data_IF_032436712361
#
_entry.id   IF_032436712361
#
_cell.length_a   1.000
_cell.length_b   1.000
_cell.length_c   1.000
_cell.angle_alpha   90.00
_cell.angle_beta   90.00
_cell.angle_gamma   90.00
#
_symmetry.space_group_name_H-M   'P 1'
#
loop_
_entity.id
_entity.type
_entity.pdbx_description
1 polymer ?
#
# COMPACT_ATOMS: atom_id res chain seq x y z
N UNK A 1 11.92 12.30 -4.78
CA UNK A 1 11.29 13.33 -5.80
C UNK A 1 10.37 14.66 -5.16
N UNK A 2 10.78 15.47 -5.57
CA UNK A 2 10.36 16.86 -5.50
C UNK A 2 8.85 17.02 -5.95
N UNK A 3 8.00 16.89 -5.24
CA UNK A 3 6.64 16.97 -6.09
C UNK A 3 6.24 18.71 -5.55
N UNK A 4 5.97 19.32 -7.01
CA UNK A 4 5.16 20.26 -6.93
C UNK A 4 4.11 21.23 -6.09
N UNK A 5 4.25 21.89 -5.41
CA UNK A 5 3.56 22.73 -4.45
C UNK A 5 2.77 23.79 -5.19
N UNK A 6 1.57 23.93 -5.05
CA UNK A 6 0.28 24.66 -4.79
C UNK A 6 -0.55 25.17 -4.14
N UNK A 7 -0.78 26.52 -4.19
CA UNK A 7 -1.56 26.92 -3.13
C UNK A 7 -3.25 26.82 -3.26
N UNK A 8 -4.09 26.27 -2.36
CA UNK A 8 -5.20 26.20 -2.49
C UNK A 8 -6.47 27.09 -3.47
N UNK A 9 -5.79 28.73 -3.11
CA UNK A 9 -6.14 29.26 -3.54
C UNK A 9 -5.76 30.28 -4.64
N UNK A 10 -4.67 29.77 -5.38
CA UNK A 10 -3.99 29.88 -6.78
C UNK A 10 -4.99 30.08 -8.07
N UNK A 11 -5.10 30.84 -8.74
CA UNK A 11 -5.60 31.31 -9.81
C UNK A 11 -6.54 30.20 -10.39
N UNK A 12 -7.61 29.77 -10.79
CA UNK A 12 -8.06 28.38 -11.59
C UNK A 12 -7.66 28.22 -12.53
N UNK A 13 -6.72 28.39 -13.40
CA UNK A 13 -5.86 28.51 -14.82
C UNK A 13 -4.57 27.84 -13.56
N UNK A 14 -3.66 28.34 -12.96
CA UNK A 14 -2.51 27.58 -12.17
C UNK A 14 -3.00 25.98 -11.64
N UNK A 15 -4.26 26.03 -10.79
CA UNK A 15 -4.60 24.65 -10.71
C UNK A 15 -5.52 24.17 -11.66
N UNK A 16 -5.51 24.57 -12.67
CA UNK A 16 -6.07 23.37 -14.06
C UNK A 16 -4.79 22.88 -14.53
N UNK A 17 -3.95 23.89 -14.58
CA UNK A 17 -2.29 23.26 -15.11
C UNK A 17 -1.94 22.51 -14.50
N UNK A 18 -1.92 22.32 -13.06
CA UNK A 18 -1.82 21.81 -12.18
C UNK A 18 -1.96 20.02 -11.85
N UNK A 19 -3.01 20.42 -12.35
CA UNK A 19 -4.19 19.24 -12.42
C UNK A 19 -3.76 18.23 -13.62
N UNK A 20 -3.49 19.12 -14.54
CA UNK A 20 -3.15 18.38 -15.89
C UNK A 20 -1.72 17.46 -15.79
N UNK A 21 -1.07 18.09 -15.48
CA UNK A 21 0.24 17.66 -15.31
C UNK A 21 0.44 16.93 -13.92
N UNK A 22 -0.13 16.83 -12.49
CA UNK A 22 -0.23 15.23 -11.89
C UNK A 22 -0.72 14.00 -12.94
N UNK A 23 -1.91 14.04 -13.20
CA UNK A 23 -2.10 13.08 -14.45
C UNK A 23 -1.55 12.36 -15.59
N UNK A 24 -0.05 13.22 -15.91
CA UNK A 24 0.79 12.48 -16.47
C UNK A 24 1.40 11.10 -15.93
N UNK A 25 2.00 10.22 -16.52
CA UNK A 25 2.22 9.15 -16.21
C UNK A 25 3.77 9.45 -16.01
N UNK A 26 4.18 8.91 -14.79
CA UNK A 26 5.53 9.27 -13.75
C UNK A 26 5.49 10.71 -13.54
N UNK A 27 4.32 11.47 -13.60
CA UNK A 27 4.20 13.07 -13.14
C UNK A 27 4.57 12.81 -11.02
N UNK A 28 5.46 13.45 -10.74
CA UNK A 28 5.52 13.46 -8.75
C UNK A 28 4.11 13.61 -8.66
N UNK A 29 3.63 13.93 -7.56
CA UNK A 29 2.93 14.08 -6.72
C UNK A 29 2.65 15.86 -6.77
N UNK A 30 1.23 16.19 -6.60
CA UNK A 30 0.88 17.43 -6.58
C UNK A 30 0.59 17.81 -5.07
N UNK A 31 1.76 18.87 -4.28
CA UNK A 31 1.32 19.25 -3.04
C UNK A 31 0.03 20.46 -3.00
N UNK A 32 -1.01 20.27 -2.58
CA UNK A 32 -1.99 21.77 -2.35
C UNK A 32 -1.67 21.90 -0.71
N UNK A 33 -1.56 23.55 -0.66
CA UNK A 33 -1.20 23.96 0.66
C UNK A 33 -2.18 25.08 1.19
N UNK A 34 -2.64 25.77 1.78
CA UNK A 34 -3.25 26.71 1.88
C UNK A 34 -3.86 26.99 3.42
N UNK A 35 -4.86 27.38 3.53
CA UNK A 35 -5.37 27.86 4.88
C UNK A 35 -6.45 26.29 5.60
N UNK A 36 -6.59 25.64 4.65
CA UNK A 36 -6.76 24.15 4.92
C UNK A 36 -5.87 23.13 5.47
N UNK A 37 -6.13 22.12 5.64
CA UNK A 37 -4.96 20.64 5.35
C UNK A 37 -4.67 20.73 4.41
N UNK A 38 -2.96 20.48 4.65
CA UNK A 38 -1.95 20.15 2.94
C UNK A 38 -2.62 18.86 2.32
N UNK A 39 -2.82 18.68 1.32
CA UNK A 39 -3.03 17.55 0.55
C UNK A 39 -2.60 17.23 -0.64
N UNK A 40 -2.39 16.27 -0.78
CA UNK A 40 -1.30 15.52 -1.98
C UNK A 40 -2.56 14.88 -3.06
N UNK A 41 -1.93 15.03 -4.11
CA UNK A 41 -2.75 14.86 -4.81
C UNK A 41 -1.74 13.59 -5.93
N UNK A 42 -2.61 12.70 -6.26
CA UNK A 42 -1.75 11.24 -6.72
C UNK A 42 -2.52 10.93 -8.31
N UNK A 43 -2.43 10.61 -8.95
CA UNK A 43 -2.40 9.55 -10.26
C UNK A 43 -2.71 8.43 -9.76
N UNK A 44 -4.46 7.84 -10.12
CA UNK A 44 -5.11 6.63 -9.70
C UNK A 44 -3.84 5.53 -9.65
N UNK A 45 -2.77 5.53 -10.77
CA UNK A 45 -1.91 4.72 -11.43
C UNK A 45 -0.40 4.56 -10.31
N UNK A 46 0.13 5.68 -9.75
CA UNK A 46 1.22 5.52 -8.89
C UNK A 46 0.16 5.71 -7.87
N UNK A 47 -0.95 5.69 -7.32
CA UNK A 47 -1.48 5.24 -5.70
C UNK A 47 -1.84 3.75 -5.59
N UNK A 48 -2.28 3.00 -6.81
CA UNK A 48 -2.21 2.00 -6.58
C UNK A 48 -0.80 1.07 -6.69
N UNK A 49 0.52 1.50 -7.56
CA UNK A 49 1.41 1.22 -7.11
C UNK A 49 2.16 1.68 -6.08
N UNK A 50 1.60 2.27 -4.81
CA UNK A 50 2.13 2.63 -3.90
C UNK A 50 1.75 1.35 -2.76
N UNK A 51 0.44 0.85 -3.54
CA UNK A 51 -0.13 0.44 -2.27
C UNK A 51 0.22 -1.13 -2.47
N UNK A 52 0.76 -1.62 -4.29
CA UNK A 52 1.03 -2.68 -4.57
C UNK A 52 2.58 -2.93 -3.64
N UNK A 53 3.70 -2.28 -3.43
CA UNK A 53 4.64 -1.79 -3.15
C UNK A 53 4.64 -1.90 -2.04
N UNK A 54 3.78 -1.18 -0.88
CA UNK A 54 3.24 -1.80 0.43
C UNK A 54 3.12 -3.00 1.16
N UNK A 55 2.02 -3.86 0.04
CA UNK A 55 1.30 -5.00 0.51
C UNK A 55 2.71 -6.13 0.10
N UNK A 56 3.69 -6.10 -0.86
CA UNK A 56 4.62 -6.85 -0.94
C UNK A 56 5.63 -6.44 0.40
N UNK A 57 6.09 -5.58 0.46
CA UNK A 57 6.58 -5.10 1.80
C UNK A 57 5.99 -5.69 3.22
N UNK A 58 4.95 -6.10 3.23
CA UNK A 58 4.07 -6.39 4.29
C UNK A 58 4.53 -8.24 4.29
N UNK A 59 4.30 -8.44 2.61
CA UNK A 59 4.58 -9.94 2.65
C UNK A 59 5.84 -10.67 2.95
N UNK A 60 6.94 -9.49 2.96
CA UNK A 60 8.35 -9.60 2.53
C UNK A 60 8.92 -10.07 4.64
N UNK A 61 8.04 -8.99 5.55
CA UNK A 61 7.83 -8.60 6.87
C UNK A 61 7.09 -9.91 7.60
N UNK A 62 6.50 -10.50 6.86
CA UNK A 62 5.51 -11.76 6.76
C UNK A 62 6.81 -12.69 7.22
N UNK A 63 7.15 -13.37 6.09
CA UNK A 63 8.48 -13.99 5.64
C UNK A 63 9.24 -13.75 6.84
N UNK A 64 9.84 -13.02 7.05
CA UNK A 64 11.14 -12.75 7.84
C UNK A 64 10.42 -13.33 9.32
N UNK A 65 9.42 -13.03 9.71
CA UNK A 65 8.69 -13.11 11.33
C UNK A 65 8.59 -14.74 10.96
N UNK A 66 7.64 -15.27 9.91
CA UNK A 66 8.07 -16.70 9.86
C UNK A 66 9.35 -17.18 10.07
N UNK A 67 10.46 -16.97 8.97
CA UNK A 67 11.48 -17.65 9.56
C UNK A 67 12.35 -17.41 11.18
N UNK A 68 11.91 -16.23 11.29
CA UNK A 68 12.72 -15.90 12.87
C UNK A 68 11.94 -17.29 13.99
N UNK A 69 10.27 -17.26 14.16
CA UNK A 69 9.66 -18.06 14.46
C UNK A 69 10.14 -19.42 14.78
N UNK A 70 10.34 -20.01 13.14
CA UNK A 70 11.26 -21.21 12.87
C UNK A 70 12.16 -21.71 13.62
N UNK A 71 13.25 -20.62 13.49
CA UNK A 71 14.78 -20.70 14.07
C UNK A 71 14.64 -20.70 15.38
N UNK A 72 13.64 -20.16 16.05
CA UNK A 72 13.35 -19.88 17.85
C UNK A 72 12.37 -21.11 18.03
N UNK A 73 12.09 -22.74 17.25
CA UNK A 73 11.39 -23.12 17.55
C UNK A 73 10.30 -23.39 17.83
N UNK A 74 9.49 -22.20 17.48
CA UNK A 74 7.94 -21.57 17.64
C UNK A 74 7.00 -22.31 16.74
N UNK A 75 7.67 -23.08 15.47
CA UNK A 75 7.09 -23.55 14.01
C UNK A 75 5.72 -24.95 14.83
N UNK A 76 4.89 -24.89 14.40
CA UNK A 76 4.04 -26.65 14.78
C UNK A 76 4.51 -27.17 13.44
N UNK A 77 3.83 -28.82 13.94
CA UNK A 77 3.45 -29.67 13.26
C UNK A 77 2.62 -29.47 12.16
N UNK A 78 2.74 -29.62 10.96
CA UNK A 78 1.83 -29.46 9.71
C UNK A 78 0.07 -30.20 10.26
N UNK A 79 0.38 -30.97 10.74
CA UNK A 79 -0.80 -32.41 11.11
C UNK A 79 -1.79 -31.09 12.25
N UNK A 80 -1.06 -30.74 12.75
CA UNK A 80 -1.80 -30.09 13.82
C UNK A 80 -2.72 -28.44 13.15
N UNK A 81 -1.36 -28.21 12.81
CA UNK A 81 -2.46 -26.76 11.94
C UNK A 81 -3.61 -27.10 11.00
N UNK A 82 -3.30 -28.28 10.28
CA UNK A 82 -4.74 -28.43 9.20
C UNK A 82 -5.91 -29.27 10.29
N UNK A 83 -5.62 -29.75 10.98
CA UNK A 83 -6.53 -30.46 12.19
C UNK A 83 -7.60 -29.22 12.84
N UNK A 84 -6.78 -28.15 12.87
CA UNK A 84 -7.16 -26.85 13.90
C UNK A 84 -8.10 -26.08 11.96
N UNK A 85 -7.55 -26.08 11.08
CA UNK A 85 -7.69 -25.29 10.63
C UNK A 85 -9.07 -26.08 9.73
N UNK A 86 -9.30 -27.08 9.53
CA UNK A 86 -11.06 -28.09 9.17
C UNK A 86 -11.62 -28.03 10.51
N UNK A 87 -11.32 -28.09 11.74
CA UNK A 87 -12.18 -28.28 12.86
C UNK A 87 -13.11 -26.24 12.86
N UNK A 88 -11.96 -25.10 12.56
CA UNK A 88 -12.83 -23.89 11.96
C UNK A 88 -13.32 -23.35 11.21
N UNK A 89 -12.84 -24.17 10.05
CA UNK A 89 -13.43 -23.42 8.40
C UNK A 89 -14.04 -24.65 7.67
N UNK A 90 -14.33 -26.12 7.82
CA UNK A 90 -15.12 -27.15 7.61
C UNK A 90 -13.81 -27.45 6.07
N UNK A 91 -13.44 -27.29 6.08
CA UNK A 91 -12.62 -28.16 4.76
C UNK A 91 -12.59 -29.32 4.73
N UNK A 92 -12.78 -29.87 3.99
CA UNK A 92 -12.38 -31.66 3.92
C UNK A 92 -11.47 -31.48 3.13
N UNK A 93 -10.44 -32.52 3.48
CA UNK A 93 -9.54 -32.68 2.31
C UNK A 93 -9.87 -33.60 1.46
N UNK A 94 -10.42 -33.25 -0.02
CA UNK A 94 -10.01 -34.46 -1.33
C UNK A 94 -9.22 -35.27 -0.95
N UNK A 95 -9.13 -36.73 -1.02
CA UNK A 95 -8.84 -37.52 -0.33
C UNK A 95 -8.36 -38.13 -1.90
#
# INVERSE_FOLDING_TARGET
>A
MTGQIVSTNAEPEILRHAFKQVALAGAPPLHLTGESEPLVVLRESSYQKLLDELEFADSCQAIEEGLAELDAGQGRPLAEAFAEWDAKFGFKEAA
#
